data_IF_107356897132
#
_entry.id   IF_107356897132
#
_cell.length_a   1.000
_cell.length_b   1.000
_cell.length_c   1.000
_cell.angle_alpha   90.00
_cell.angle_beta   90.00
_cell.angle_gamma   90.00
#
_symmetry.space_group_name_H-M   'P 1'
#
loop_
_entity.id
_entity.type
_entity.pdbx_description
1 polymer ?
#
# COMPACT_ATOMS: atom_id res chain seq x y z
N UNK A 1 -20.89 53.99 -34.80
CA UNK A 1 -19.91 52.89 -35.43
C UNK A 1 -19.74 51.79 -34.03
N UNK A 2 -20.31 50.87 -34.18
CA UNK A 2 -20.23 49.58 -32.87
C UNK A 2 -19.95 48.60 -33.47
N UNK A 3 -18.43 47.98 -33.19
CA UNK A 3 -17.59 46.64 -33.42
C UNK A 3 -18.51 45.73 -32.43
N UNK A 4 -18.90 44.41 -32.89
CA UNK A 4 -19.25 43.83 -31.67
C UNK A 4 -18.08 42.83 -31.53
N UNK A 5 -18.06 42.67 -30.44
CA UNK A 5 -16.69 41.48 -29.19
C UNK A 5 -16.92 40.34 -29.62
N UNK A 6 -16.09 39.60 -30.26
CA UNK A 6 -16.23 37.75 -30.34
C UNK A 6 -16.35 37.56 -29.27
N UNK A 7 -17.22 36.24 -29.39
CA UNK A 7 -16.55 35.54 -27.97
C UNK A 7 -15.82 34.73 -27.74
N UNK A 8 -15.25 33.98 -26.87
CA UNK A 8 -14.39 33.60 -26.37
C UNK A 8 -14.98 32.32 -26.54
N UNK A 9 -14.77 31.17 -27.27
CA UNK A 9 -15.48 29.85 -27.16
C UNK A 9 -14.50 29.03 -28.33
N UNK A 10 -13.43 28.50 -28.08
CA UNK A 10 -13.00 27.37 -28.57
C UNK A 10 -12.26 25.87 -27.38
N UNK A 11 -13.01 25.47 -26.92
CA UNK A 11 -13.22 24.51 -26.58
C UNK A 11 -12.30 23.28 -27.21
N UNK A 12 -10.61 22.96 -27.11
CA UNK A 12 -9.79 22.78 -27.95
C UNK A 12 -9.78 21.41 -27.00
N UNK A 13 -9.80 19.84 -28.03
CA UNK A 13 -10.37 18.83 -27.42
C UNK A 13 -9.08 18.04 -27.02
N UNK A 14 -9.40 18.12 -25.77
CA UNK A 14 -7.91 17.66 -24.98
C UNK A 14 -7.50 15.86 -26.03
N UNK A 15 -6.77 15.87 -25.97
CA UNK A 15 -5.47 14.63 -26.50
C UNK A 15 -6.75 13.74 -25.89
N UNK A 16 -6.97 12.30 -27.31
CA UNK A 16 -7.92 11.25 -26.13
C UNK A 16 -6.74 10.74 -25.21
N UNK A 17 -7.82 10.43 -23.98
CA UNK A 17 -6.86 9.61 -23.05
C UNK A 17 -6.77 8.43 -23.65
N UNK A 18 -5.26 7.86 -22.35
CA UNK A 18 -5.40 6.77 -23.36
C UNK A 18 -5.71 5.84 -22.97
N UNK A 19 -6.03 4.61 -23.98
CA UNK A 19 -7.14 3.81 -24.15
C UNK A 19 -7.46 3.13 -22.57
N UNK A 20 -6.49 2.86 -21.43
CA UNK A 20 -6.38 2.35 -20.53
C UNK A 20 -7.06 3.13 -18.90
N UNK A 21 -6.69 4.87 -19.84
CA UNK A 21 -7.01 5.51 -18.88
C UNK A 21 -8.55 5.97 -18.86
N UNK A 22 -9.36 5.55 -19.60
CA UNK A 22 -11.16 5.47 -19.81
C UNK A 22 -12.16 5.00 -19.00
N UNK A 23 -11.49 3.61 -18.82
CA UNK A 23 -12.59 2.95 -17.16
C UNK A 23 -12.55 3.57 -16.53
N UNK A 24 -11.08 4.33 -16.01
CA UNK A 24 -10.83 5.06 -14.36
C UNK A 24 -11.83 6.40 -14.74
N UNK A 25 -11.94 7.48 -15.85
CA UNK A 25 -11.85 8.67 -16.14
C UNK A 25 -13.22 8.44 -16.72
N UNK A 26 -14.11 7.18 -16.57
CA UNK A 26 -15.33 6.68 -16.85
C UNK A 26 -16.29 6.96 -14.96
N UNK A 27 -15.14 6.00 -14.58
CA UNK A 27 -15.56 5.99 -13.13
C UNK A 27 -15.32 7.17 -12.47
N UNK A 28 -14.53 8.28 -12.78
CA UNK A 28 -14.45 9.39 -12.11
C UNK A 28 -15.56 10.37 -12.68
N UNK A 29 -16.23 10.15 -13.51
CA UNK A 29 -17.43 10.91 -14.31
C UNK A 29 -18.51 10.56 -13.12
N UNK A 30 -18.42 9.13 -13.43
CA UNK A 30 -19.49 8.44 -12.28
C UNK A 30 -19.72 8.86 -10.82
N UNK A 31 -18.00 8.97 -10.02
CA UNK A 31 -18.25 9.17 -9.05
C UNK A 31 -18.24 11.20 -8.63
N UNK A 32 -18.14 11.69 -10.19
CA UNK A 32 -18.16 13.02 -9.80
C UNK A 32 -20.02 13.59 -10.03
N UNK A 33 -20.64 12.63 -10.59
CA UNK A 33 -22.22 12.51 -10.84
C UNK A 33 -22.62 11.96 -9.77
N UNK A 34 -22.21 10.94 -9.01
CA UNK A 34 -22.53 10.69 -7.67
C UNK A 34 -22.21 10.67 -6.42
N UNK A 35 -21.21 11.59 -6.59
CA UNK A 35 -19.80 11.89 -5.43
C UNK A 35 -18.93 10.87 -5.13
N UNK A 36 -18.00 11.40 -4.55
CA UNK A 36 -16.73 10.52 -3.77
C UNK A 36 -17.49 9.83 -2.94
N UNK A 37 -17.55 8.85 -2.68
CA UNK A 37 -17.90 7.73 -1.43
C UNK A 37 -17.80 8.39 -0.17
N UNK A 38 -18.60 8.17 0.75
CA UNK A 38 -18.26 9.08 1.48
C UNK A 38 -17.29 8.54 2.73
N UNK A 39 -17.06 7.17 2.93
CA UNK A 39 -15.58 6.68 4.00
C UNK A 39 -14.61 6.66 3.02
N UNK A 40 -14.29 7.16 1.31
CA UNK A 40 -13.03 6.95 0.88
C UNK A 40 -11.86 7.79 1.47
N UNK A 41 -10.88 6.92 2.17
CA UNK A 41 -9.51 7.16 2.42
C UNK A 41 -9.78 7.07 3.90
N UNK A 42 -10.80 7.17 4.31
CA UNK A 42 -10.75 7.61 5.60
C UNK A 42 -10.47 6.41 6.91
N UNK A 43 -10.23 5.01 6.50
CA UNK A 43 -9.61 3.89 6.99
C UNK A 43 -8.31 3.88 7.40
N UNK A 44 -7.45 4.12 5.79
CA UNK A 44 -6.10 4.65 5.88
C UNK A 44 -5.65 5.91 6.70
N UNK A 45 -6.54 7.06 7.07
CA UNK A 45 -6.01 7.74 7.82
C UNK A 45 -6.54 7.38 9.22
N UNK A 46 -7.46 6.61 9.67
CA UNK A 46 -7.26 5.75 10.65
C UNK A 46 -5.97 4.78 11.39
N UNK A 47 -5.94 4.35 9.91
CA UNK A 47 -5.12 2.93 10.41
C UNK A 47 -3.69 3.96 10.23
N UNK A 48 -3.54 4.86 9.49
CA UNK A 48 -2.10 5.96 10.13
C UNK A 48 -1.46 6.26 11.49
N UNK A 49 -2.78 6.45 12.12
CA UNK A 49 -2.83 7.06 13.43
C UNK A 49 -2.65 5.86 14.79
N UNK A 50 -3.00 4.64 14.40
CA UNK A 50 -3.50 3.76 15.27
C UNK A 50 -1.80 2.85 14.55
N UNK A 51 -0.93 2.81 13.80
CA UNK A 51 0.48 2.47 13.49
C UNK A 51 1.09 3.20 13.77
N UNK A 52 1.50 4.32 14.28
CA UNK A 52 2.00 5.22 14.99
C UNK A 52 2.03 5.01 16.15
N UNK A 53 0.95 5.06 16.92
CA UNK A 53 0.87 4.78 18.46
C UNK A 53 1.52 2.90 18.55
N UNK A 54 1.03 1.79 18.03
CA UNK A 54 1.47 0.45 18.16
C UNK A 54 2.88 0.08 17.25
N UNK A 55 3.37 1.01 16.72
CA UNK A 55 4.69 0.82 15.85
C UNK A 55 5.33 1.60 17.13
N UNK A 56 4.78 3.16 17.30
CA UNK A 56 5.99 3.36 18.52
C UNK A 56 6.42 2.70 19.56
N UNK A 57 5.19 1.55 20.55
CA UNK A 57 5.49 0.33 21.09
C UNK A 57 6.37 -0.70 20.80
N UNK A 58 5.80 -0.88 19.70
CA UNK A 58 6.82 -2.03 19.16
C UNK A 58 8.68 -1.65 18.91
N UNK A 59 8.72 -0.45 18.27
CA UNK A 59 9.99 -0.12 18.33
C UNK A 59 10.73 0.25 19.69
N UNK A 60 9.88 0.89 20.79
CA UNK A 60 10.02 0.98 21.90
C UNK A 60 10.65 0.02 22.76
N UNK A 61 9.67 -1.07 22.76
CA UNK A 61 9.89 -2.35 23.65
C UNK A 61 11.15 -2.99 23.14
N UNK A 62 11.30 -3.27 21.70
CA UNK A 62 12.12 -4.11 20.83
C UNK A 62 13.66 -3.47 21.01
N UNK A 63 14.07 -2.43 20.89
CA UNK A 63 15.20 -1.76 21.14
C UNK A 63 15.39 -1.51 22.48
N UNK A 64 14.67 -0.95 23.93
CA UNK A 64 14.63 -1.15 24.95
C UNK A 64 15.29 -2.73 25.77
N UNK A 65 14.24 -4.00 25.11
CA UNK A 65 14.50 -4.72 25.38
C UNK A 65 15.50 -6.40 24.81
N UNK A 66 15.30 -5.79 24.07
CA UNK A 66 15.77 -7.11 22.72
C UNK A 66 17.49 -6.48 22.30
N UNK A 67 17.61 -5.69 21.01
CA UNK A 67 18.30 -5.20 21.34
C UNK A 67 18.73 -3.72 19.65
N UNK A 68 19.34 -3.22 20.15
CA UNK A 68 19.88 -2.11 19.07
C UNK A 68 19.15 -2.55 17.20
N UNK A 69 19.57 -3.75 16.95
CA UNK A 69 19.32 -3.91 15.52
C UNK A 69 17.37 -4.69 16.03
N UNK A 70 16.99 -5.33 16.96
CA UNK A 70 15.77 -5.22 16.65
C UNK A 70 14.81 -3.81 16.74
N UNK A 71 15.50 -2.69 17.34
CA UNK A 71 15.10 -1.44 17.49
C UNK A 71 15.16 -0.67 16.04
N UNK A 72 15.87 -1.36 15.47
CA UNK A 72 15.96 -0.56 13.79
C UNK A 72 14.91 -1.29 12.58
N UNK A 73 15.09 -2.63 13.05
CA UNK A 73 14.53 -3.50 12.01
C UNK A 73 12.81 -2.84 11.96
N UNK A 74 12.50 -2.67 13.46
CA UNK A 74 10.84 -2.84 13.55
C UNK A 74 10.81 -1.00 13.20
N UNK A 75 11.56 -0.27 13.33
CA UNK A 75 11.56 1.26 13.03
C UNK A 75 10.97 1.55 11.93
N UNK A 76 11.97 0.19 10.60
CA UNK A 76 12.15 0.53 9.35
C UNK A 76 10.23 0.14 9.37
N UNK A 77 10.21 -0.99 9.41
CA UNK A 77 8.78 -1.43 9.63
C UNK A 77 7.71 -0.74 9.57
N UNK A 78 7.94 -0.02 11.04
CA UNK A 78 6.81 1.26 11.19
C UNK A 78 6.69 2.06 10.63
N UNK A 79 8.13 2.67 9.93
CA UNK A 79 8.04 4.35 9.35
C UNK A 79 7.45 3.90 7.74
N UNK A 80 7.60 2.69 7.30
CA UNK A 80 6.89 2.45 5.96
C UNK A 80 5.40 2.01 6.15
N UNK A 81 5.11 1.26 6.99
CA UNK A 81 3.62 1.41 7.38
C UNK A 81 2.82 2.62 7.62
N UNK A 82 3.36 3.15 8.53
CA UNK A 82 2.94 4.85 8.42
C UNK A 82 3.28 5.75 7.32
N UNK A 83 4.00 5.62 6.68
CA UNK A 83 4.17 6.08 5.79
C UNK A 83 2.82 5.84 4.38
N UNK A 84 2.74 4.59 4.36
CA UNK A 84 1.78 3.97 2.82
C UNK A 84 0.19 4.14 3.55
N UNK A 85 -0.31 4.33 4.84
CA UNK A 85 -1.34 4.44 5.54
C UNK A 85 -1.79 6.13 5.41
N UNK A 86 -0.49 6.75 5.61
CA UNK A 86 -0.51 8.45 5.60
C UNK A 86 -0.71 8.70 4.31
N UNK A 87 0.42 8.95 3.49
CA UNK A 87 0.37 8.73 1.62
C UNK A 87 -0.92 8.24 0.68
N UNK A 88 -1.65 7.13 1.39
CA UNK A 88 -3.05 7.09 0.67
C UNK A 88 -3.99 7.11 1.50
N UNK A 89 -4.15 8.05 2.49
CA UNK A 89 -5.32 8.78 3.44
C UNK A 89 -5.17 10.02 2.69
N UNK A 90 -4.10 10.52 2.94
CA UNK A 90 -3.71 12.08 2.01
C UNK A 90 -4.27 12.08 0.52
N UNK A 91 -3.86 10.88 -0.08
CA UNK A 91 -4.11 11.30 -1.73
C UNK A 91 -5.96 11.43 -1.91
N UNK A 92 -6.55 9.97 -0.99
CA UNK A 92 -7.82 9.89 -0.88
C UNK A 92 -8.77 10.85 -0.48
N UNK A 93 -8.07 11.87 0.69
CA UNK A 93 -8.97 12.82 1.43
C UNK A 93 -9.11 14.29 0.97
N UNK A 94 -7.84 14.97 -0.01
CA UNK A 94 -7.28 15.76 0.01
C UNK A 94 -7.93 16.16 -1.47
N UNK A 95 -8.92 17.13 -1.96
CA UNK A 95 -9.37 17.76 -3.14
C UNK A 95 -7.74 18.64 -4.11
N UNK A 96 -7.57 17.88 -4.87
CA UNK A 96 -6.96 18.36 -5.60
C UNK A 96 -6.69 19.31 -6.62
N UNK A 97 -6.25 20.57 -6.21
CA UNK A 97 -7.15 21.52 -7.32
C UNK A 97 -5.90 21.58 -8.80
N UNK A 98 -4.40 20.75 -8.06
CA UNK A 98 -3.05 20.78 -9.70
C UNK A 98 -3.52 19.36 -9.61
N UNK A 99 -3.91 19.02 -11.28
CA UNK A 99 -3.61 17.40 -12.24
C UNK A 99 -2.20 17.01 -12.13
N UNK A 100 -0.94 18.13 -11.85
CA UNK A 100 0.06 17.66 -11.58
C UNK A 100 0.59 17.22 -10.90
N UNK A 101 0.38 18.00 -9.03
CA UNK A 101 -0.07 17.51 -7.57
C UNK A 101 -0.84 15.88 -7.57
N UNK A 102 -1.93 15.81 -8.05
CA UNK A 102 -2.79 14.72 -7.52
C UNK A 102 -1.85 13.24 -8.38
N UNK A 103 -1.45 13.54 -10.05
CA UNK A 103 -0.71 12.43 -10.24
C UNK A 103 0.30 12.04 -9.51
N UNK A 104 1.04 12.92 -8.89
CA UNK A 104 2.15 12.21 -8.23
C UNK A 104 2.09 12.12 -7.12
N UNK A 105 0.85 12.29 -6.22
CA UNK A 105 0.62 11.97 -5.03
C UNK A 105 -0.05 10.58 -4.98
N UNK A 106 -0.56 9.84 -6.53
CA UNK A 106 -1.17 8.70 -7.10
C UNK A 106 0.36 8.06 -7.16
N UNK A 107 1.06 8.46 -7.49
CA UNK A 107 2.47 7.82 -7.97
C UNK A 107 3.00 7.32 -6.23
N UNK A 108 3.20 8.43 -5.58
CA UNK A 108 3.60 8.30 -4.06
C UNK A 108 2.55 6.75 -3.45
N UNK A 109 1.53 6.95 -3.71
CA UNK A 109 0.86 6.31 -3.02
C UNK A 109 0.67 4.79 -3.47
N UNK A 110 0.55 4.59 -4.99
CA UNK A 110 1.06 3.48 -5.34
C UNK A 110 2.76 2.82 -4.92
N UNK A 111 3.38 3.85 -4.91
CA UNK A 111 5.17 3.39 -4.39
C UNK A 111 4.93 3.04 -3.18
N UNK A 112 4.07 3.37 -2.09
CA UNK A 112 4.39 3.12 -0.87
C UNK A 112 3.99 1.85 -0.70
N UNK A 113 3.56 0.66 -1.36
CA UNK A 113 2.81 -0.80 -1.34
C UNK A 113 4.05 -1.58 -1.46
N UNK A 114 4.90 -0.96 -2.18
CA UNK A 114 6.27 -1.92 -2.54
C UNK A 114 7.16 -1.54 -1.45
N UNK A 115 7.47 -0.07 -0.82
CA UNK A 115 8.23 0.15 0.38
C UNK A 115 7.07 -0.59 1.48
N UNK A 116 6.75 -0.70 1.36
CA UNK A 116 6.06 -1.68 2.97
C UNK A 116 5.88 -2.89 2.75
N UNK A 117 6.05 -3.47 1.57
CA UNK A 117 6.18 -4.67 1.45
C UNK A 117 7.62 -5.13 1.73
N UNK A 118 8.76 -4.49 1.71
CA UNK A 118 10.06 -4.70 1.63
C UNK A 118 10.25 -4.04 3.08
N UNK A 119 9.57 -2.96 4.05
CA UNK A 119 9.63 -2.86 5.50
C UNK A 119 9.28 -4.06 6.21
N UNK A 120 7.84 -4.14 6.04
CA UNK A 120 7.19 -5.48 6.76
C UNK A 120 8.22 -7.32 6.65
N UNK A 121 9.13 -7.12 5.63
CA UNK A 121 9.68 -8.21 5.05
C UNK A 121 11.13 -7.94 6.54
N UNK A 122 11.72 -6.69 6.64
CA UNK A 122 12.85 -6.50 7.42
C UNK A 122 12.80 -7.02 8.81
N UNK A 123 11.73 -7.12 9.47
CA UNK A 123 11.98 -7.52 10.99
C UNK A 123 12.45 -9.19 11.16
N UNK A 124 11.74 -9.98 10.10
CA UNK A 124 11.87 -11.49 9.86
C UNK A 124 13.28 -11.28 9.21
N UNK A 125 13.52 -11.07 8.29
CA UNK A 125 15.27 -10.77 7.03
C UNK A 125 16.64 -10.58 8.60
N UNK A 126 15.85 -9.91 9.51
CA UNK A 126 16.91 -9.31 10.65
C UNK A 126 17.00 -10.17 11.66
N UNK A 127 16.02 -10.75 11.84
CA UNK A 127 15.43 -11.05 13.71
C UNK A 127 15.36 -12.38 13.58
N UNK A 128 14.28 -13.18 12.71
CA UNK A 128 13.90 -14.52 12.48
C UNK A 128 14.52 -15.59 11.91
N UNK A 129 14.95 -15.20 10.57
CA UNK A 129 16.05 -15.88 9.98
C UNK A 129 16.96 -16.09 10.60
N UNK A 130 18.10 -17.58 9.96
CA UNK A 130 19.38 -17.21 10.30
C UNK A 130 19.81 -16.33 9.37
N UNK A 131 21.25 -15.73 10.01
CA UNK A 131 21.97 -14.61 8.54
C UNK A 131 21.62 -14.40 7.35
N UNK A 132 22.38 -15.71 6.62
CA UNK A 132 22.39 -15.88 5.11
C UNK A 132 21.25 -15.67 4.52
N UNK A 133 20.08 -16.59 5.37
CA UNK A 133 19.05 -16.64 4.61
C UNK A 133 18.18 -15.38 4.56
N UNK A 134 18.20 -14.56 6.14
CA UNK A 134 18.05 -13.22 6.18
C UNK A 134 17.93 -12.98 4.94
N UNK A 135 19.65 -12.57 5.03
CA UNK A 135 20.44 -11.31 3.92
C UNK A 135 19.57 -11.69 2.44
N UNK A 136 19.76 -13.06 2.23
CA UNK A 136 19.14 -13.42 0.82
C UNK A 136 17.39 -12.76 1.06
N UNK A 137 16.91 -13.03 1.87
CA UNK A 137 15.36 -12.56 1.60
C UNK A 137 15.01 -10.85 1.63
N UNK A 138 15.62 -9.91 2.35
CA UNK A 138 16.30 -8.62 2.50
C UNK A 138 16.52 -8.11 1.37
N UNK A 139 18.01 -8.52 0.18
CA UNK A 139 18.00 -7.72 -0.69
C UNK A 139 17.24 -8.65 -1.74
N UNK A 140 16.29 -9.60 -1.85
CA UNK A 140 15.24 -9.63 -2.63
C UNK A 140 14.26 -8.72 -2.88
N UNK A 141 13.76 -8.59 -1.16
CA UNK A 141 12.32 -7.49 -1.17
C UNK A 141 12.82 -6.35 -1.44
N UNK A 142 13.74 -5.71 -0.93
CA UNK A 142 14.43 -4.20 -1.33
C UNK A 142 14.60 -3.89 -2.74
N UNK A 143 15.26 -4.77 -3.56
CA UNK A 143 15.86 -4.81 -4.45
C UNK A 143 14.17 -5.15 -5.27
N UNK A 144 13.41 -5.52 -5.32
CA UNK A 144 12.00 -5.50 -5.78
C UNK A 144 11.58 -4.33 -5.91
N UNK A 145 11.14 -3.92 -4.25
CA UNK A 145 10.66 -2.78 -4.01
C UNK A 145 10.98 -1.40 -4.81
N UNK A 146 12.66 -1.51 -5.05
CA UNK A 146 13.39 -0.33 -5.46
C UNK A 146 12.94 -0.46 -7.07
N UNK A 147 12.67 -1.89 -7.65
CA UNK A 147 12.52 -1.77 -9.17
C UNK A 147 10.86 -1.34 -9.34
N UNK A 148 10.15 -1.41 -8.18
CA UNK A 148 8.75 -1.19 -8.37
C UNK A 148 8.73 0.26 -8.34
N UNK A 149 9.20 1.12 -7.65
CA UNK A 149 9.08 2.67 -7.46
C UNK A 149 9.91 2.96 -8.22
N UNK A 150 10.70 2.27 -9.19
CA UNK A 150 11.22 3.07 -10.45
C UNK A 150 10.16 2.51 -11.89
N UNK A 151 9.66 1.80 -11.24
CA UNK A 151 8.51 1.68 -12.85
C UNK A 151 7.49 2.16 -13.12
N UNK A 152 6.96 2.64 -11.27
CA UNK A 152 5.72 3.18 -10.97
C UNK A 152 6.42 5.22 -11.42
N UNK A 153 7.66 5.39 -11.07
CA UNK A 153 8.14 6.87 -11.59
C UNK A 153 8.59 7.05 -12.77
N UNK A 154 9.21 6.44 -13.37
CA UNK A 154 9.50 6.37 -14.47
C UNK A 154 8.52 5.88 -16.06
N UNK A 155 7.64 4.99 -15.75
CA UNK A 155 6.70 4.15 -16.45
C UNK A 155 5.25 4.48 -15.71
N UNK A 156 4.54 5.95 -15.98
CA UNK A 156 3.57 6.37 -15.37
C UNK A 156 1.81 5.81 -15.79
N UNK A 157 2.17 5.39 -16.98
CA UNK A 157 1.13 5.04 -18.19
C UNK A 157 1.63 3.02 -17.96
N UNK A 158 2.62 2.46 -17.73
CA UNK A 158 2.03 1.23 -17.15
C UNK A 158 0.92 0.71 -16.87
N UNK A 159 0.62 -0.26 -17.47
CA UNK A 159 -0.73 -0.62 -17.48
C UNK A 159 -1.15 -1.16 -16.14
N UNK A 160 -2.43 -1.43 -15.34
CA UNK A 160 -2.48 -2.00 -13.94
C UNK A 160 -2.38 -3.23 -14.10
N UNK A 161 -2.36 -4.08 -15.11
CA UNK A 161 -1.92 -5.28 -14.79
C UNK A 161 -0.35 -5.61 -14.82
N UNK A 162 0.38 -4.68 -15.38
CA UNK A 162 1.81 -5.05 -15.05
C UNK A 162 2.51 -4.89 -13.35
N UNK A 163 1.34 -3.57 -12.90
CA UNK A 163 1.42 -3.31 -11.12
C UNK A 163 1.21 -4.18 -10.59
N UNK A 164 -0.21 -4.65 -10.71
CA UNK A 164 -0.82 -5.90 -9.29
C UNK A 164 0.08 -7.35 -9.35
N UNK A 165 0.56 -7.82 -10.47
CA UNK A 165 1.44 -8.91 -10.32
C UNK A 165 2.47 -8.81 -9.89
N UNK A 166 3.00 -7.63 -10.05
CA UNK A 166 4.47 -7.07 -9.31
C UNK A 166 4.35 -6.89 -8.03
N UNK A 167 3.72 -6.39 -7.49
CA UNK A 167 3.27 -6.39 -5.67
C UNK A 167 3.15 -7.67 -5.24
N UNK A 168 1.89 -8.34 -6.06
CA UNK A 168 1.63 -9.51 -5.39
C UNK A 168 3.03 -10.66 -5.44
N UNK A 169 3.56 -10.77 -6.28
CA UNK A 169 4.52 -11.92 -6.39
C UNK A 169 5.98 -11.65 -5.28
N UNK A 170 5.97 -9.82 -5.21
CA UNK A 170 6.76 -9.47 -4.24
C UNK A 170 6.14 -9.85 -2.69
N UNK A 171 4.84 -9.94 -2.62
CA UNK A 171 4.65 -9.67 -1.51
C UNK A 171 4.50 -11.45 -1.26
N UNK A 172 4.10 -11.92 -1.64
CA UNK A 172 4.45 -13.81 -1.49
C UNK A 172 5.82 -14.20 -1.60
N UNK A 173 6.88 -13.60 -1.49
CA UNK A 173 8.46 -14.24 -1.24
C UNK A 173 8.60 -14.44 0.62
N UNK A 174 7.76 -14.26 1.17
CA UNK A 174 7.50 -15.17 2.19
C UNK A 174 7.50 -16.99 2.22
N UNK A 175 6.82 -17.20 1.27
CA UNK A 175 6.11 -18.21 0.74
C UNK A 175 7.66 -19.27 0.90
N UNK A 176 8.70 -18.84 0.52
CA UNK A 176 9.50 -19.42 0.16
C UNK A 176 10.68 -19.61 1.35
N UNK A 177 10.21 -18.95 2.49
CA UNK A 177 11.38 -18.88 3.54
C UNK A 177 9.97 -18.96 4.71
N UNK A 178 9.13 -20.19 4.59
CA UNK A 178 8.23 -20.58 5.80
C UNK A 178 8.49 -21.48 6.35
N UNK A 179 9.62 -22.79 6.20
CA UNK A 179 10.15 -23.14 7.23
C UNK A 179 11.02 -22.28 8.21
N UNK A 180 12.37 -21.71 7.68
CA UNK A 180 13.03 -20.47 8.38
C UNK A 180 12.35 -19.61 9.08
N UNK A 181 10.83 -18.85 8.61
CA UNK A 181 10.47 -18.50 9.62
C UNK A 181 9.38 -19.05 10.79
N UNK A 182 9.13 -20.07 10.35
CA UNK A 182 8.44 -21.47 11.48
C UNK A 182 9.15 -21.03 12.76
N UNK A 183 10.47 -21.98 11.93
CA UNK A 183 11.68 -21.75 13.44
C UNK A 183 12.19 -20.59 14.23
N UNK A 184 12.10 -19.82 13.25
CA UNK A 184 12.25 -18.61 13.80
C UNK A 184 11.21 -17.81 14.88
N UNK A 185 10.26 -17.37 14.29
CA UNK A 185 9.21 -16.75 14.51
C UNK A 185 8.33 -17.48 14.76
N UNK A 186 7.93 -19.12 14.72
CA UNK A 186 7.07 -19.49 15.33
C UNK A 186 5.60 -19.95 14.64
N UNK A 187 5.07 -21.01 14.54
CA UNK A 187 3.58 -21.08 13.86
C UNK A 187 2.49 -20.34 13.85
N UNK A 188 2.58 -19.09 15.22
CA UNK A 188 1.81 -17.91 14.94
C UNK A 188 2.08 -17.33 13.92
N UNK A 189 3.08 -16.95 14.09
CA UNK A 189 3.71 -15.86 12.80
C UNK A 189 3.13 -16.18 11.43
N UNK A 190 3.83 -17.15 10.82
CA UNK A 190 3.34 -18.07 9.73
C UNK A 190 2.07 -17.89 9.70
N UNK A 191 1.16 -18.39 10.26
CA UNK A 191 -0.10 -18.02 10.12
C UNK A 191 -1.27 -16.79 9.75
N UNK A 192 -0.38 -15.79 10.98
CA UNK A 192 -0.83 -14.32 10.74
C UNK A 192 -0.39 -14.10 9.04
N UNK A 193 0.82 -14.12 8.99
CA UNK A 193 1.46 -13.45 7.60
C UNK A 193 0.65 -14.33 6.69
N UNK A 194 0.24 -15.50 6.65
CA UNK A 194 -0.84 -16.14 5.43
C UNK A 194 -2.13 -15.56 5.42
N UNK A 195 -2.30 -15.33 6.73
CA UNK A 195 -4.34 -14.48 6.80
C UNK A 195 -3.73 -13.40 6.20
N UNK A 196 -2.71 -12.71 6.83
CA UNK A 196 -2.26 -11.13 6.16
C UNK A 196 -2.12 -11.03 4.54
N UNK A 197 -1.65 -12.30 4.12
CA UNK A 197 -0.77 -12.16 2.56
C UNK A 197 -2.33 -11.95 1.67
N UNK A 198 -3.29 -13.02 2.44
CA UNK A 198 -4.53 -13.42 1.74
C UNK A 198 -5.71 -13.06 2.21
N UNK A 199 -5.54 -11.78 2.62
CA UNK A 199 -6.37 -10.68 3.24
C UNK A 199 -5.59 -9.30 2.03
N UNK A 200 -4.63 -8.52 1.70
CA UNK A 200 -3.74 -8.18 1.07
C UNK A 200 -4.50 -8.71 -0.19
N UNK A 201 -4.06 -9.59 -0.46
CA UNK A 201 -4.76 -10.33 -2.21
C UNK A 201 -6.15 -10.35 -2.52
N UNK A 202 -7.13 -10.80 -1.46
CA UNK A 202 -8.26 -10.56 -1.78
C UNK A 202 -8.53 -9.05 -1.97
N UNK A 203 -8.55 -8.31 -0.85
CA UNK A 203 -8.39 -6.68 -1.29
C UNK A 203 -8.11 -6.47 -2.68
N UNK A 204 -7.12 -6.59 -3.30
CA UNK A 204 -6.40 -6.42 -4.57
C UNK A 204 -7.32 -6.80 -5.62
N UNK A 205 -7.91 -7.81 -5.47
CA UNK A 205 -8.49 -8.69 -6.28
C UNK A 205 -10.04 -7.56 -6.22
N UNK A 206 -10.59 -7.73 -5.26
CA UNK A 206 -11.73 -7.02 -4.96
C UNK A 206 -11.92 -5.36 -5.72
N UNK A 207 -10.65 -4.56 -5.66
CA UNK A 207 -9.94 -3.21 -6.32
C UNK A 207 -10.20 -3.57 -7.62
N UNK A 208 -9.59 -4.71 -8.18
CA UNK A 208 -8.94 -4.55 -9.53
C UNK A 208 -10.34 -5.09 -10.00
N UNK A 209 -11.38 -6.05 -9.92
CA UNK A 209 -13.04 -5.98 -10.26
C UNK A 209 -13.43 -5.28 -10.11
N UNK A 210 -13.64 -4.39 -9.34
CA UNK A 210 -14.17 -3.17 -9.13
C UNK A 210 -15.59 -3.41 -8.60
N UNK A 211 -15.52 -4.42 -8.16
CA UNK A 211 -16.64 -5.48 -6.88
C UNK A 211 -16.12 -5.72 -5.48
N UNK A 212 -17.12 -5.64 -4.79
CA UNK A 212 -18.65 -5.29 -4.21
C UNK A 212 -18.99 -4.05 -4.44
N UNK A 213 -20.04 -3.70 -4.54
CA UNK A 213 -20.40 -2.22 -4.50
C UNK A 213 -22.09 -2.12 -3.90
N UNK A 214 -21.64 -2.96 -2.38
CA UNK A 214 -23.26 -2.75 -1.79
C UNK A 214 -24.13 -1.79 -1.56
N UNK A 215 -23.05 -0.53 -1.30
CA UNK A 215 -23.47 0.70 -0.79
C UNK A 215 -22.60 1.79 -1.53
N UNK A 216 -22.62 2.32 -2.84
CA UNK A 216 -21.63 2.93 -3.83
C UNK A 216 -21.59 4.54 -3.68
N UNK A 217 -22.16 4.62 -2.47
CA UNK A 217 -22.35 6.16 -2.09
C UNK A 217 -21.38 6.58 -0.71
N UNK A 218 -21.21 5.33 -0.07
CA UNK A 218 -21.04 5.29 1.38
C UNK A 218 -19.31 4.28 1.33
N UNK A 219 -19.54 2.93 0.98
CA UNK A 219 -18.79 1.65 1.04
C UNK A 219 -18.70 0.91 -0.30
N UNK A 220 -17.78 1.03 -0.88
CA UNK A 220 -17.85 -0.10 -1.89
C UNK A 220 -16.28 -0.34 -2.47
N UNK A 221 -16.08 -1.30 -3.27
CA UNK A 221 -15.21 -1.80 -4.03
C UNK A 221 -13.46 -1.40 -3.05
N UNK A 222 -13.45 -0.36 -3.60
CA UNK A 222 -12.18 0.65 -2.85
C UNK A 222 -12.33 0.73 -0.98
N UNK A 223 -13.34 0.89 -0.44
CA UNK A 223 -13.37 0.77 1.18
C UNK A 223 -12.91 -0.39 1.55
N UNK A 224 -13.77 -1.51 0.52
CA UNK A 224 -13.35 -3.02 1.02
C UNK A 224 -11.65 -3.44 0.81
N UNK A 225 -11.34 -2.83 0.14
CA UNK A 225 -9.62 -3.40 -0.43
C UNK A 225 -8.80 -2.42 0.98
N UNK A 226 -9.32 -1.13 1.39
CA UNK A 226 -8.69 -0.51 2.28
C UNK A 226 -9.07 -0.95 3.62
N UNK A 227 -10.67 -1.60 3.76
CA UNK A 227 -10.61 -2.44 5.30
C UNK A 227 -9.52 -3.86 5.03
N UNK A 228 -9.53 -4.38 4.06
CA UNK A 228 -8.55 -5.99 3.69
C UNK A 228 -7.37 -5.39 3.94
N UNK A 229 -6.67 -4.18 3.50
CA UNK A 229 -5.54 -3.79 3.86
C UNK A 229 -5.29 -3.51 5.06
N UNK A 230 -5.87 -3.07 6.21
CA UNK A 230 -6.14 -2.32 7.73
C UNK A 230 -5.68 -3.64 8.22
N UNK A 231 -6.96 -4.61 8.29
CA UNK A 231 -6.95 -5.79 8.52
C UNK A 231 -5.78 -6.94 8.70
N UNK A 232 -5.21 -7.20 7.45
CA UNK A 232 -3.74 -7.56 7.10
C UNK A 232 -2.79 -7.01 7.40
N UNK A 233 -2.15 -5.51 7.83
CA UNK A 233 -1.46 -5.22 8.70
C UNK A 233 -1.56 -5.36 9.84
N UNK A 234 -2.89 -5.47 10.42
CA UNK A 234 -3.22 -5.70 11.78
C UNK A 234 -2.09 -7.32 12.04
N UNK A 235 -2.76 -7.94 11.13
CA UNK A 235 -1.94 -9.32 11.00
C UNK A 235 -0.60 -9.35 11.14
N UNK A 236 -0.01 -8.73 10.52
CA UNK A 236 1.64 -8.43 10.11
C UNK A 236 2.15 -8.17 11.29
N UNK A 237 1.42 -6.72 11.79
CA UNK A 237 2.33 -6.31 13.40
C UNK A 237 2.22 -7.08 14.59
N UNK A 238 1.02 -7.80 14.85
CA UNK A 238 0.77 -8.84 15.58
C UNK A 238 2.01 -9.64 15.19
N UNK A 239 2.12 -10.93 13.61
CA UNK A 239 3.50 -11.24 13.78
C UNK A 239 4.54 -10.43 13.75
N UNK A 240 5.09 -9.49 14.43
CA UNK A 240 6.37 -8.58 14.06
C UNK A 240 6.58 -8.88 15.64
N UNK A 241 5.69 -8.85 16.60
CA UNK A 241 5.62 -9.52 18.08
C UNK A 241 6.62 -10.73 18.12
N UNK A 242 5.75 -11.80 17.42
CA UNK A 242 6.32 -12.95 17.23
C UNK A 242 8.05 -13.04 16.94
N UNK A 243 8.23 -12.59 15.45
CA UNK A 243 9.69 -12.05 14.87
C UNK A 243 10.85 -11.77 15.75
N UNK A 244 10.13 -11.00 16.84
CA UNK A 244 11.40 -10.07 17.61
C UNK A 244 10.82 -10.83 19.35
N UNK A 245 10.25 -11.47 19.24
CA UNK A 245 10.45 -12.21 20.77
C UNK A 245 10.33 -13.23 20.99
N UNK A 246 10.09 -14.13 19.96
CA UNK A 246 10.33 -16.32 19.47
C UNK A 246 11.62 -16.80 19.76
N UNK A 247 12.40 -16.09 20.87
CA UNK A 247 13.59 -16.34 21.02
C UNK A 247 13.54 -17.24 22.39
#
# INVERSE_FOLDING_TARGET
>A
MTTPSTPIDADEPRSPADPEDFPEAVAERVAQFIGKPRARGWIHVYSAVVAVICGATLVSVSWAVVSTRAGIATLIYTLTIVAMFAVSGTYHRVNWRSPVARKWMKRADHSMIFIFIAGSYTPFALLALPEGKGMVLFWIVWGGALAGVLLKMFWPSAPAWVGVPLYLLLGWVAAWFIGPIMDGAGVSAVVLLIVGGALYSIGGVLYGLKWPNPWPTTFGHHEFFHACTAVAAICHYIAMWFAVFSS
#
